data_IF_645444805811
#
_entry.id   IF_645444805811
#
_cell.length_a   1.000
_cell.length_b   1.000
_cell.length_c   1.000
_cell.angle_alpha   90.00
_cell.angle_beta   90.00
_cell.angle_gamma   90.00
#
_symmetry.space_group_name_H-M   'P 1'
#
loop_
_entity.id
_entity.type
_entity.pdbx_description
1 polymer ?
#
# COMPACT_ATOMS: atom_id res chain seq x y z
N UNK A 1 -33.88 15.91 -20.77
CA UNK A 1 -34.63 16.16 -21.91
C UNK A 1 -34.99 14.56 -21.96
N UNK A 2 -34.77 14.00 -21.86
CA UNK A 2 -35.61 12.53 -22.42
C UNK A 2 -37.11 12.48 -21.84
N UNK A 3 -37.26 13.17 -20.23
CA UNK A 3 -38.50 12.97 -19.39
C UNK A 3 -39.45 14.63 -19.99
N UNK A 4 -39.22 15.09 -20.92
CA UNK A 4 -39.50 16.31 -21.42
C UNK A 4 -39.97 15.45 -22.73
N UNK A 5 -39.65 15.15 -23.36
CA UNK A 5 -39.70 14.60 -25.22
C UNK A 5 -40.73 13.25 -24.52
N UNK A 6 -40.40 12.76 -23.59
CA UNK A 6 -41.41 11.33 -23.24
C UNK A 6 -43.32 11.98 -22.86
N UNK A 7 -43.14 12.75 -22.10
CA UNK A 7 -44.50 13.74 -21.53
C UNK A 7 -44.79 14.04 -22.81
N UNK A 8 -44.02 14.97 -23.92
CA UNK A 8 -44.79 15.86 -24.86
C UNK A 8 -45.60 14.50 -25.75
N UNK A 9 -44.59 13.54 -25.68
CA UNK A 9 -45.19 12.35 -27.11
C UNK A 9 -46.31 11.60 -26.10
N UNK A 10 -46.52 11.23 -24.83
CA UNK A 10 -47.50 11.11 -23.94
C UNK A 10 -48.81 11.80 -24.23
N UNK A 11 -48.61 13.41 -24.26
CA UNK A 11 -50.03 14.03 -24.45
C UNK A 11 -50.29 13.82 -25.57
N UNK A 12 -49.74 13.69 -26.56
CA UNK A 12 -49.91 13.22 -28.33
C UNK A 12 -50.32 12.43 -28.47
N UNK A 13 -50.20 11.40 -27.88
CA UNK A 13 -50.83 9.75 -27.73
C UNK A 13 -51.99 10.05 -27.42
N UNK A 14 -52.09 10.31 -26.51
CA UNK A 14 -53.53 10.68 -25.59
C UNK A 14 -54.59 10.98 -26.67
N UNK A 15 -53.60 12.75 -27.09
CA UNK A 15 -55.03 13.35 -27.85
C UNK A 15 -55.32 12.82 -29.04
N UNK A 16 -54.30 12.34 -29.50
CA UNK A 16 -54.75 11.40 -30.53
C UNK A 16 -55.88 10.21 -30.88
N UNK A 17 -56.26 9.79 -29.46
CA UNK A 17 -57.20 8.47 -28.77
C UNK A 17 -58.34 8.89 -29.25
N UNK A 18 -59.32 8.02 -30.10
CA UNK A 18 -60.31 7.99 -30.44
C UNK A 18 -61.41 7.21 -29.40
N UNK A 19 -61.42 6.46 -28.49
CA UNK A 19 -62.14 6.21 -27.52
C UNK A 19 -60.98 5.63 -26.46
N UNK A 20 -61.91 5.41 -24.83
CA UNK A 20 -61.20 5.14 -23.55
C UNK A 20 -60.52 3.95 -23.48
N UNK A 21 -60.43 3.50 -24.04
CA UNK A 21 -59.61 1.83 -24.17
C UNK A 21 -58.34 2.22 -24.91
N UNK A 22 -58.09 2.86 -25.94
CA UNK A 22 -56.86 3.61 -26.67
C UNK A 22 -56.70 4.67 -25.66
N UNK A 23 -56.96 5.59 -24.86
CA UNK A 23 -56.56 6.46 -24.33
C UNK A 23 -56.13 5.52 -23.23
N UNK A 24 -56.33 4.55 -22.47
CA UNK A 24 -55.89 3.71 -21.56
C UNK A 24 -55.08 2.82 -21.44
N UNK A 25 -55.09 2.40 -22.83
CA UNK A 25 -53.18 2.03 -23.90
C UNK A 25 -52.23 2.85 -23.45
N UNK A 26 -52.83 4.32 -24.09
CA UNK A 26 -51.64 5.61 -24.60
C UNK A 26 -50.90 5.89 -23.14
N UNK A 27 -51.96 5.77 -21.88
CA UNK A 27 -51.62 6.14 -20.52
C UNK A 27 -50.37 5.30 -19.66
N UNK A 28 -51.02 3.71 -19.50
CA UNK A 28 -50.14 3.15 -19.46
C UNK A 28 -48.95 2.63 -19.87
N UNK A 29 -48.60 3.19 -21.23
CA UNK A 29 -47.79 3.07 -22.34
C UNK A 29 -46.81 4.14 -21.76
N UNK A 30 -47.02 5.36 -21.68
CA UNK A 30 -46.76 6.61 -21.23
C UNK A 30 -45.78 6.23 -19.75
N UNK A 31 -46.71 5.89 -19.07
CA UNK A 31 -46.41 5.57 -17.74
C UNK A 31 -44.73 4.24 -17.59
N UNK A 32 -44.86 3.79 -18.22
CA UNK A 32 -43.91 2.97 -18.20
C UNK A 32 -42.65 3.50 -18.86
N UNK A 33 -43.09 4.22 -19.98
CA UNK A 33 -41.55 4.90 -20.52
C UNK A 33 -40.86 5.55 -19.57
N UNK A 34 -41.80 6.90 -18.60
CA UNK A 34 -41.14 7.47 -18.05
C UNK A 34 -40.31 6.60 -16.86
N UNK A 35 -41.13 5.82 -15.99
CA UNK A 35 -40.82 4.80 -14.87
C UNK A 35 -39.29 4.28 -15.61
N UNK A 36 -39.51 3.65 -16.67
CA UNK A 36 -37.92 3.06 -17.78
C UNK A 36 -36.98 4.31 -17.79
N UNK A 37 -36.97 5.07 -17.89
CA UNK A 37 -36.20 6.97 -17.66
C UNK A 37 -35.86 7.27 -16.37
N UNK A 38 -36.67 6.85 -15.23
CA UNK A 38 -36.23 6.94 -13.97
C UNK A 38 -35.14 5.93 -13.13
N UNK A 39 -35.67 4.47 -14.00
CA UNK A 39 -35.02 3.59 -13.57
C UNK A 39 -33.75 3.76 -13.68
N UNK A 40 -33.49 4.44 -14.97
CA UNK A 40 -32.11 4.39 -16.39
C UNK A 40 -31.18 5.25 -15.64
N UNK A 41 -31.86 6.70 -14.95
CA UNK A 41 -31.29 7.69 -14.69
C UNK A 41 -30.75 7.28 -13.02
N UNK A 42 -31.60 6.87 -12.22
CA UNK A 42 -30.75 6.30 -10.76
C UNK A 42 -29.78 4.90 -11.20
N UNK A 43 -29.84 4.51 -11.87
CA UNK A 43 -28.45 3.01 -12.41
C UNK A 43 -27.43 3.60 -13.03
N UNK A 44 -27.75 4.92 -13.76
CA UNK A 44 -26.54 5.48 -13.97
C UNK A 44 -26.07 6.71 -12.59
N UNK A 45 -26.62 7.47 -11.96
CA UNK A 45 -25.92 7.68 -10.17
C UNK A 45 -25.38 6.35 -9.51
N UNK A 46 -25.88 5.19 -9.55
CA UNK A 46 -25.44 3.91 -8.13
C UNK A 46 -24.09 3.61 -9.26
N UNK A 47 -23.92 3.67 -10.59
CA UNK A 47 -22.55 3.47 -11.24
C UNK A 47 -21.73 4.36 -11.42
N UNK A 48 -22.05 5.64 -11.00
CA UNK A 48 -21.03 6.53 -10.91
C UNK A 48 -20.36 6.88 -9.23
N UNK A 49 -21.50 6.85 -8.26
CA UNK A 49 -21.18 6.36 -6.86
C UNK A 49 -20.52 5.12 -7.08
N UNK A 50 -20.51 4.24 -7.24
CA UNK A 50 -19.76 3.00 -7.53
C UNK A 50 -17.99 3.42 -7.84
N UNK A 51 -18.05 3.87 -8.73
CA UNK A 51 -17.11 4.13 -9.14
C UNK A 51 -16.08 5.42 -8.46
N UNK A 52 -16.81 6.06 -8.26
CA UNK A 52 -16.44 7.05 -7.05
C UNK A 52 -15.45 6.58 -5.67
N UNK A 53 -16.54 5.43 -5.27
CA UNK A 53 -15.89 4.79 -4.15
C UNK A 53 -15.36 3.74 -4.28
N UNK A 54 -14.79 3.17 -5.31
CA UNK A 54 -13.94 2.28 -5.57
C UNK A 54 -12.44 2.91 -5.60
N UNK A 55 -12.65 4.30 -6.34
CA UNK A 55 -11.68 4.66 -6.19
C UNK A 55 -10.88 5.79 -4.95
N UNK A 56 -11.84 5.90 -4.24
CA UNK A 56 -11.34 6.48 -2.86
C UNK A 56 -10.73 5.11 -1.72
N UNK A 57 -11.31 3.96 -1.94
CA UNK A 57 -10.67 2.81 -1.58
C UNK A 57 -9.47 2.41 -2.69
N UNK A 58 -8.98 2.58 -3.90
CA UNK A 58 -7.90 2.22 -4.24
C UNK A 58 -6.68 3.61 -3.52
N UNK A 59 -6.82 4.70 -3.63
CA UNK A 59 -6.21 5.93 -2.92
C UNK A 59 -5.84 5.64 -1.69
N UNK A 60 -7.07 4.68 -0.96
CA UNK A 60 -6.81 5.12 0.05
C UNK A 60 -5.70 3.40 0.33
N UNK A 61 -5.69 2.51 -0.28
CA UNK A 61 -4.59 1.35 -0.12
C UNK A 61 -3.23 1.35 -0.58
N UNK A 62 -3.29 2.50 -1.87
CA UNK A 62 -1.71 2.81 -1.98
C UNK A 62 -0.76 3.79 -1.12
N UNK A 63 -2.00 4.26 -0.46
CA UNK A 63 -1.58 5.61 0.57
C UNK A 63 -0.20 4.91 1.79
N UNK A 64 -0.26 3.61 2.09
CA UNK A 64 1.27 3.05 2.65
C UNK A 64 2.25 2.87 2.01
N UNK A 65 2.05 2.22 0.87
CA UNK A 65 2.86 1.35 -0.20
C UNK A 65 3.48 2.39 -1.54
N UNK A 66 2.73 2.98 -1.64
CA UNK A 66 3.09 4.17 -2.63
C UNK A 66 4.16 5.53 -2.13
N UNK A 67 5.13 6.23 -2.57
CA UNK A 67 6.07 7.27 -2.73
C UNK A 67 4.70 8.32 -3.23
N UNK A 68 5.05 9.40 -2.47
CA UNK A 68 4.11 10.61 -2.85
C UNK A 68 4.48 11.30 -4.65
N UNK A 69 5.43 11.12 -5.36
CA UNK A 69 5.36 10.60 -6.52
C UNK A 69 4.42 9.62 -7.19
N UNK A 70 5.00 8.49 -6.82
CA UNK A 70 3.82 7.43 -7.60
C UNK A 70 2.18 7.78 -7.20
N UNK A 71 1.99 8.12 -6.07
CA UNK A 71 0.82 8.62 -5.67
C UNK A 71 0.27 9.73 -6.66
N UNK A 72 0.90 10.87 -6.91
CA UNK A 72 0.37 11.78 -7.78
C UNK A 72 -0.01 10.91 -9.01
N UNK A 73 1.02 10.78 -10.06
CA UNK A 73 0.96 9.92 -11.42
C UNK A 73 -0.47 9.00 -10.85
N UNK A 74 -0.35 8.34 -9.88
CA UNK A 74 -1.24 7.44 -9.90
C UNK A 74 -2.94 7.99 -9.52
N UNK A 75 -2.96 8.69 -8.76
CA UNK A 75 -3.73 10.14 -8.82
C UNK A 75 -4.43 10.59 -9.94
N UNK A 76 -3.85 10.99 -10.45
CA UNK A 76 -3.80 11.70 -12.27
C UNK A 76 -4.48 11.05 -12.82
N UNK A 77 -3.65 9.33 -13.24
CA UNK A 77 -4.28 8.49 -14.11
C UNK A 77 -5.94 8.38 -13.92
N UNK A 78 -6.17 7.90 -12.40
CA UNK A 78 -7.16 7.12 -12.12
C UNK A 78 -8.47 8.44 -12.19
N UNK A 79 -8.36 9.52 -12.14
CA UNK A 79 -8.89 11.12 -12.40
C UNK A 79 -9.11 10.92 -13.82
N UNK A 80 -8.70 10.81 -14.50
CA UNK A 80 -8.53 10.31 -16.34
C UNK A 80 -9.31 9.29 -16.41
N UNK A 81 -9.48 8.19 -15.81
CA UNK A 81 -10.11 7.19 -16.21
C UNK A 81 -11.64 7.30 -15.44
N UNK A 82 -11.76 8.12 -14.62
CA UNK A 82 -13.04 8.19 -13.57
C UNK A 82 -13.57 8.87 -14.40
N UNK A 83 -13.19 10.61 -15.30
CA UNK A 83 -13.62 11.40 -16.38
C UNK A 83 -14.47 10.72 -17.06
N UNK A 84 -13.61 9.86 -17.56
CA UNK A 84 -14.10 9.07 -18.58
C UNK A 84 -15.08 8.08 -18.84
N UNK A 85 -15.43 7.13 -17.85
CA UNK A 85 -16.19 6.21 -17.40
C UNK A 85 -17.28 7.25 -16.82
N UNK A 86 -17.48 8.07 -16.02
CA UNK A 86 -18.49 9.12 -16.20
C UNK A 86 -19.23 9.50 -17.37
N UNK A 87 -18.41 9.73 -18.33
CA UNK A 87 -18.93 10.53 -19.63
C UNK A 87 -19.48 9.48 -20.53
N UNK A 88 -18.84 8.33 -20.34
CA UNK A 88 -19.11 7.35 -21.35
C UNK A 88 -20.81 6.84 -20.52
N UNK A 89 -20.50 6.67 -19.20
CA UNK A 89 -21.73 6.33 -18.67
C UNK A 89 -23.03 7.44 -18.75
N UNK A 90 -22.83 9.00 -18.81
CA UNK A 90 -24.24 9.55 -19.34
C UNK A 90 -24.57 9.32 -20.44
N UNK A 91 -23.42 8.83 -21.46
CA UNK A 91 -23.92 8.95 -23.29
C UNK A 91 -24.90 7.50 -23.03
N UNK A 92 -24.41 6.15 -21.77
CA UNK A 92 -24.79 5.00 -22.07
C UNK A 92 -26.89 4.86 -22.48
N UNK A 93 -26.84 4.29 -23.47
CA UNK A 93 -28.21 3.86 -23.59
C UNK A 93 -29.07 2.93 -22.99
N UNK A 94 -28.28 1.67 -22.28
CA UNK A 94 -28.66 0.55 -21.81
C UNK A 94 -28.31 0.27 -20.08
N UNK A 95 -28.79 -0.31 -19.21
CA UNK A 95 -27.93 -0.82 -18.72
C UNK A 95 -26.62 -2.23 -18.84
N UNK A 96 -27.02 -2.50 -19.56
CA UNK A 96 -25.98 -3.60 -19.95
C UNK A 96 -24.76 -2.46 -20.69
N UNK A 97 -25.12 -1.86 -21.25
CA UNK A 97 -23.26 -0.59 -21.51
C UNK A 97 -23.23 0.11 -20.43
N UNK A 98 -23.90 0.47 -19.24
CA UNK A 98 -23.65 1.01 -17.72
C UNK A 98 -22.89 -0.38 -17.03
N UNK A 99 -22.97 -0.90 -17.00
CA UNK A 99 -22.26 -2.55 -16.27
C UNK A 99 -21.09 -2.91 -16.88
N UNK A 100 -21.20 -2.67 -18.30
CA UNK A 100 -19.57 -2.99 -19.10
C UNK A 100 -19.09 -1.89 -19.07
N UNK A 101 -19.14 -0.64 -18.60
CA UNK A 101 -18.23 0.73 -18.57
C UNK A 101 -17.75 1.02 -16.78
N UNK A 102 -18.24 0.19 -15.92
CA UNK A 102 -18.43 -0.27 -14.29
C UNK A 102 -17.21 -1.29 -14.67
N UNK A 103 -17.33 -2.39 -15.34
CA UNK A 103 -16.26 -3.72 -15.24
C UNK A 103 -15.38 -3.20 -15.88
N UNK A 104 -15.16 -2.32 -17.11
CA UNK A 104 -14.04 -1.75 -18.03
C UNK A 104 -13.08 -0.81 -17.02
N UNK A 105 -13.65 0.02 -16.26
CA UNK A 105 -13.46 0.98 -15.38
C UNK A 105 -12.51 0.30 -14.27
N UNK A 106 -12.64 -0.61 -13.61
CA UNK A 106 -11.85 -1.75 -12.33
C UNK A 106 -11.05 -1.83 -13.21
N UNK A 107 -11.06 -2.88 -14.02
CA UNK A 107 -9.73 -3.24 -14.98
C UNK A 107 -8.68 -2.04 -15.00
N UNK A 108 -9.21 -0.78 -15.81
CA UNK A 108 -8.18 -0.21 -15.98
C UNK A 108 -7.42 0.28 -14.82
N UNK A 109 -8.37 0.75 -13.37
CA UNK A 109 -7.91 1.06 -12.52
C UNK A 109 -7.08 0.21 -11.67
N UNK A 110 -7.14 -1.40 -11.78
CA UNK A 110 -6.80 -2.29 -11.03
C UNK A 110 -5.27 -2.37 -11.85
N UNK A 111 -4.73 -1.97 -13.08
CA UNK A 111 -3.77 -1.88 -13.74
C UNK A 111 -2.64 -0.63 -13.34
N UNK A 112 -3.13 0.01 -12.95
CA UNK A 112 -3.00 1.30 -12.44
C UNK A 112 -1.37 0.50 -10.93
N UNK A 113 -2.38 -0.21 -10.96
CA UNK A 113 -1.20 -1.02 -9.20
C UNK A 113 0.13 -1.11 -9.90
N UNK A 114 0.39 -1.68 -11.38
CA UNK A 114 1.82 -1.72 -11.65
C UNK A 114 2.57 -0.20 -11.71
N UNK A 115 2.09 0.68 -11.07
CA UNK A 115 3.03 1.97 -10.89
C UNK A 115 3.84 1.86 -9.30
N UNK A 116 2.70 1.26 -8.42
CA UNK A 116 3.15 1.26 -7.19
C UNK A 116 4.24 0.40 -7.22
N UNK A 117 5.50 0.59 -7.23
CA UNK A 117 6.52 -1.01 -6.99
C UNK A 117 8.04 0.11 -6.41
N UNK A 118 8.26 1.07 -6.29
CA UNK A 118 9.49 1.77 -5.83
C UNK A 118 9.73 1.15 -4.77
N UNK A 119 9.38 1.25 -3.54
CA UNK A 119 9.56 0.71 -2.00
C UNK A 119 9.62 -0.85 -2.23
N UNK A 120 9.18 -1.79 -3.33
CA UNK A 120 8.75 -2.92 -3.96
C UNK A 120 9.92 -3.75 -4.08
N UNK A 121 10.55 -2.75 -5.11
CA UNK A 121 11.80 -3.13 -5.83
C UNK A 121 13.16 -2.35 -4.96
N UNK A 122 13.03 -1.36 -4.24
CA UNK A 122 13.83 -1.28 -2.87
C UNK A 122 14.16 -2.46 -2.21
N UNK A 123 13.11 -3.04 -1.47
CA UNK A 123 13.17 -4.06 -0.80
C UNK A 123 14.22 -5.20 -1.20
N UNK A 124 13.34 -5.90 -2.45
CA UNK A 124 13.91 -6.84 -3.51
C UNK A 124 15.50 -6.68 -3.67
N UNK A 125 16.10 -5.31 -3.93
CA UNK A 125 17.20 -5.13 -3.75
C UNK A 125 18.29 -5.19 -3.03
N UNK A 126 18.06 -4.84 -1.88
CA UNK A 126 18.28 -5.22 -0.30
C UNK A 126 18.18 -6.52 -0.08
N UNK A 127 17.26 -7.66 -0.33
CA UNK A 127 17.32 -8.72 0.01
C UNK A 127 18.59 -9.45 -1.32
N UNK A 128 18.10 -8.92 -2.38
CA UNK A 128 19.26 -10.15 -3.15
C UNK A 128 20.65 -9.72 -2.60
N UNK A 129 21.33 -8.45 -2.31
CA UNK A 129 22.66 -7.95 -1.79
C UNK A 129 22.28 -9.05 -0.76
N UNK A 130 21.54 -8.61 0.33
CA UNK A 130 21.85 -9.54 1.63
C UNK A 130 22.11 -11.18 1.37
N UNK A 131 21.26 -11.70 0.13
CA UNK A 131 21.44 -13.18 -0.23
C UNK A 131 23.03 -13.00 -1.01
N UNK A 132 23.67 -12.50 -1.32
CA UNK A 132 24.85 -12.42 -2.03
C UNK A 132 25.81 -12.48 -0.67
N UNK A 133 26.22 -11.42 0.03
CA UNK A 133 26.64 -11.19 1.22
C UNK A 133 26.54 -12.63 2.57
N UNK A 134 25.48 -13.16 2.53
CA UNK A 134 25.38 -14.52 3.22
C UNK A 134 26.16 -15.32 1.87
N UNK A 135 26.09 -16.11 1.32
CA UNK A 135 26.66 -16.46 0.54
C UNK A 135 28.25 -16.55 0.55
N UNK A 136 28.93 -15.19 0.63
CA UNK A 136 30.34 -14.95 0.79
C UNK A 136 30.14 -15.53 2.33
N UNK A 137 29.75 -15.16 3.25
CA UNK A 137 30.28 -15.75 4.44
C UNK A 137 29.81 -17.01 4.33
N UNK A 138 29.28 -17.79 3.97
CA UNK A 138 29.24 -19.18 4.22
C UNK A 138 30.39 -19.58 3.25
N UNK A 139 30.74 -19.52 2.11
CA UNK A 139 31.71 -20.00 1.52
C UNK A 139 33.60 -19.82 2.10
N UNK A 140 33.47 -18.82 3.25
CA UNK A 140 34.35 -18.29 3.89
C UNK A 140 34.82 -19.44 4.84
N UNK A 141 36.17 -20.64 4.49
CA UNK A 141 36.24 -21.67 5.37
C UNK A 141 36.96 -21.38 6.54
N UNK A 142 37.46 -20.43 6.74
CA UNK A 142 38.17 -20.12 8.03
C UNK A 142 37.69 -19.35 9.02
N UNK A 143 36.53 -19.13 8.74
CA UNK A 143 35.27 -18.67 9.51
C UNK A 143 34.61 -19.83 10.88
N UNK A 144 34.55 -19.80 11.99
CA UNK A 144 34.14 -20.66 12.43
C UNK A 144 32.40 -20.29 12.21
N UNK A 145 31.83 -21.43 12.38
CA UNK A 145 30.25 -21.57 12.73
C UNK A 145 29.84 -20.54 13.49
N UNK A 146 29.78 -20.35 14.57
CA UNK A 146 29.37 -19.37 15.40
C UNK A 146 29.54 -17.99 14.56
N UNK A 147 30.67 -17.67 14.14
CA UNK A 147 30.81 -16.22 13.69
C UNK A 147 30.19 -15.97 11.96
N UNK A 148 30.02 -17.32 11.20
CA UNK A 148 28.94 -17.10 10.34
C UNK A 148 27.72 -17.04 10.92
N UNK A 149 27.12 -17.47 12.16
CA UNK A 149 26.04 -17.48 12.45
C UNK A 149 25.50 -15.97 13.29
N UNK A 150 26.24 -15.21 13.95
CA UNK A 150 26.81 -13.92 14.46
C UNK A 150 26.58 -12.90 12.77
N UNK A 151 27.47 -13.33 11.26
CA UNK A 151 26.78 -12.07 10.39
C UNK A 151 25.68 -11.71 9.78
N UNK A 152 25.02 -13.63 10.32
CA UNK A 152 23.85 -13.69 9.52
C UNK A 152 22.89 -13.13 10.62
N UNK A 153 23.00 -12.85 11.56
CA UNK A 153 21.95 -12.43 12.03
C UNK A 153 22.04 -10.73 12.42
N UNK A 154 23.54 -10.23 11.97
CA UNK A 154 23.56 -8.92 11.74
C UNK A 154 23.36 -8.49 10.50
N UNK A 155 23.12 -9.32 9.29
CA UNK A 155 22.72 -8.92 8.31
C UNK A 155 21.17 -8.82 8.06
N UNK A 156 20.52 -9.80 9.00
CA UNK A 156 18.95 -10.18 9.09
C UNK A 156 18.36 -8.27 9.97
N UNK A 157 19.22 -8.21 10.87
CA UNK A 157 19.10 -6.77 11.43
C UNK A 157 19.15 -5.88 10.68
N UNK A 158 20.07 -5.75 9.72
CA UNK A 158 20.35 -4.25 9.01
C UNK A 158 19.04 -4.79 7.99
N UNK A 159 18.48 -5.43 7.27
CA UNK A 159 17.58 -5.67 6.27
C UNK A 159 16.15 -5.11 7.29
N UNK A 160 15.91 -6.11 8.35
CA UNK A 160 15.03 -5.39 9.21
C UNK A 160 14.59 -4.10 9.49
N UNK A 161 15.74 -3.39 9.70
CA UNK A 161 15.62 -1.88 9.87
C UNK A 161 15.44 -1.00 8.34
N UNK A 162 15.59 -1.38 7.67
CA UNK A 162 15.64 -1.30 6.51
C UNK A 162 14.54 -1.34 5.84
N UNK A 163 13.58 -2.07 5.90
CA UNK A 163 12.25 -2.70 5.36
C UNK A 163 10.99 -1.31 6.59
N UNK A 164 11.74 -1.83 7.77
CA UNK A 164 10.96 -0.79 8.29
C UNK A 164 11.11 0.94 8.46
N UNK A 165 12.28 1.12 7.91
CA UNK A 165 12.65 2.40 7.02
C UNK A 165 12.14 2.92 5.89
N UNK A 166 11.63 2.13 5.51
CA UNK A 166 11.18 2.19 3.79
C UNK A 166 9.70 2.20 4.01
N UNK A 167 8.77 1.56 4.89
CA UNK A 167 7.74 2.16 5.04
C UNK A 167 7.61 3.34 5.45
N UNK A 168 8.49 3.94 6.34
CA UNK A 168 8.28 5.28 6.93
C UNK A 168 8.07 6.33 6.01
N UNK A 169 9.23 6.05 4.97
CA UNK A 169 9.51 7.06 3.96
C UNK A 169 8.51 7.54 2.66
N UNK A 170 8.38 8.67 2.28
CA UNK A 170 7.39 8.88 1.73
C UNK A 170 8.41 9.16 -0.06
N UNK A 171 9.47 9.68 -0.08
CA UNK A 171 9.61 10.22 -0.89
C UNK A 171 10.35 9.13 -2.02
N UNK A 172 10.57 9.17 -3.45
CA UNK A 172 11.63 8.52 -3.91
C UNK A 172 12.73 8.56 -4.12
N UNK A 173 13.50 9.86 -3.62
CA UNK A 173 14.63 10.22 -2.81
C UNK A 173 15.09 9.54 -1.54
N UNK A 174 13.97 9.31 -0.74
CA UNK A 174 14.08 8.68 0.88
C UNK A 174 14.73 7.21 0.50
N UNK A 175 14.03 6.77 -0.67
CA UNK A 175 13.70 5.55 -0.69
C UNK A 175 15.42 4.92 -1.34
N UNK A 176 15.45 5.97 -2.43
CA UNK A 176 17.23 5.54 -2.87
C UNK A 176 18.10 5.63 -2.13
N UNK A 177 18.22 6.88 -0.77
CA UNK A 177 18.85 6.76 0.25
C UNK A 177 18.90 5.54 1.31
N UNK A 178 17.67 5.10 1.35
CA UNK A 178 17.76 3.88 2.13
C UNK A 178 18.54 2.81 1.70
N UNK A 179 17.79 2.89 0.31
CA UNK A 179 18.51 1.92 -0.69
C UNK A 179 20.44 1.63 -0.50
N UNK A 180 21.23 2.45 -0.90
CA UNK A 180 22.06 2.85 -0.84
C UNK A 180 23.21 2.88 0.55
N UNK A 181 22.35 3.43 1.86
CA UNK A 181 22.68 3.01 2.82
C UNK A 181 23.05 1.95 2.96
N UNK A 182 21.93 0.96 2.95
CA UNK A 182 21.67 -0.48 3.43
C UNK A 182 22.63 -1.16 3.15
N UNK A 183 22.76 -1.39 1.31
CA UNK A 183 23.31 -1.69 0.61
C UNK A 183 25.44 -1.65 0.89
N UNK A 184 25.66 -0.44 1.10
CA UNK A 184 26.91 -0.27 1.85
C UNK A 184 27.25 -0.60 3.38
N UNK A 185 26.02 -0.44 4.01
CA UNK A 185 26.35 -1.36 5.05
C UNK A 185 26.81 -3.06 5.07
N UNK A 186 25.86 -3.46 4.18
CA UNK A 186 25.61 -4.70 4.06
C UNK A 186 27.11 -5.43 3.48
N UNK A 187 27.68 -4.39 2.08
CA UNK A 187 29.06 -5.07 1.35
C UNK A 187 30.31 -4.63 2.92
N UNK A 188 29.91 -3.55 3.96
CA UNK A 188 30.80 -3.24 4.91
C UNK A 188 31.23 -4.74 5.86
N UNK A 189 30.43 -5.95 5.98
CA UNK A 189 30.15 -6.79 6.67
C UNK A 189 30.95 -8.04 6.02
N UNK A 190 32.66 -7.78 7.04
CA UNK A 190 33.72 -8.37 6.43
C UNK A 190 34.21 -9.53 7.98
N UNK A 191 34.18 -10.91 7.58
CA UNK A 191 34.83 -11.91 8.26
C UNK A 191 36.26 -12.18 7.77
N UNK A 192 36.95 -12.01 8.85
CA UNK A 192 38.30 -12.18 9.36
C UNK A 192 38.26 -12.94 10.69
N UNK A 193 39.58 -13.64 10.56
CA UNK A 193 39.90 -14.75 11.44
C UNK A 193 39.03 -14.54 12.54
N UNK A 194 37.86 -15.10 12.87
CA UNK A 194 36.79 -15.48 13.87
C UNK A 194 36.25 -14.14 14.20
N UNK A 195 36.14 -13.05 13.76
CA UNK A 195 35.73 -11.68 13.84
C UNK A 195 35.29 -10.98 12.96
N UNK A 196 34.01 -10.59 12.69
CA UNK A 196 33.30 -9.63 12.22
C UNK A 196 33.42 -8.67 12.39
N UNK A 197 34.01 -7.77 11.40
CA UNK A 197 34.20 -6.99 11.00
C UNK A 197 32.99 -5.95 11.05
N UNK A 198 32.56 -4.69 11.75
CA UNK A 198 31.71 -3.81 10.39
C UNK A 198 32.42 -2.68 11.04
N UNK A 199 32.54 -1.66 9.48
CA UNK A 199 32.63 -0.31 9.69
C UNK A 199 31.23 0.81 10.25
N UNK A 200 31.69 0.30 11.52
CA UNK A 200 30.42 1.78 11.73
C UNK A 200 31.59 2.78 11.86
N UNK A 201 30.86 3.70 10.44
CA UNK A 201 31.28 5.18 11.04
C UNK A 201 30.54 5.66 11.93
N UNK A 202 30.62 5.88 13.07
CA UNK A 202 30.30 6.83 14.08
C UNK A 202 30.82 8.24 13.92
N UNK A 203 29.79 9.01 13.34
CA UNK A 203 29.97 10.30 13.51
C UNK A 203 29.65 10.68 14.73
N UNK A 204 30.60 10.89 15.51
CA UNK A 204 30.97 11.52 16.98
C UNK A 204 31.68 12.66 16.85
N UNK A 205 31.24 13.75 16.92
CA UNK A 205 32.02 14.86 16.73
C UNK A 205 32.84 15.11 17.96
N UNK A 206 34.27 15.01 17.21
CA UNK A 206 35.58 15.25 18.78
C UNK A 206 35.19 16.88 19.31
N UNK A 207 34.79 16.73 20.25
CA UNK A 207 35.43 18.01 21.51
C UNK A 207 36.84 17.14 22.31
N UNK A 208 37.86 17.92 21.82
CA UNK A 208 38.92 17.64 22.72
C UNK A 208 38.85 18.70 24.28
N UNK A 209 39.09 17.90 25.50
CA UNK A 209 40.01 18.48 26.15
C UNK A 209 40.71 17.65 26.60
N UNK A 210 42.01 18.40 26.72
CA UNK A 210 43.13 17.72 27.63
C UNK A 210 43.27 17.26 29.64
N UNK A 211 43.46 16.45 29.92
CA UNK A 211 44.54 16.42 30.89
C UNK A 211 44.37 15.80 31.93
N UNK A 212 45.79 15.03 32.07
CA UNK A 212 46.54 14.92 33.11
C UNK A 212 46.13 12.95 33.86
N UNK A 213 47.06 12.23 33.89
CA UNK A 213 47.97 11.74 34.71
C UNK A 213 47.29 11.87 36.36
N UNK A 214 47.31 11.26 37.18
CA UNK A 214 47.72 10.63 38.48
C UNK A 214 47.41 9.38 39.03
N UNK A 215 48.57 8.41 39.73
CA UNK A 215 48.96 7.06 40.06
C UNK A 215 47.72 7.14 41.43
N UNK A 216 47.88 5.46 41.71
CA UNK A 216 48.01 5.19 42.92
C UNK A 216 46.65 4.87 44.12
N UNK A 217 46.47 3.78 44.00
CA UNK A 217 46.51 2.95 45.24
C UNK A 217 44.90 2.79 46.10
N UNK A 218 44.37 1.36 46.48
CA UNK A 218 44.01 0.65 47.82
C UNK A 218 43.09 1.01 47.98
N UNK A 219 42.25 -0.12 48.08
CA UNK A 219 41.42 -0.88 48.91
C UNK A 219 40.25 0.22 50.06
N UNK A 220 38.78 -0.31 49.47
CA UNK A 220 38.19 -1.24 50.74
C UNK A 220 36.90 -1.65 50.19
N UNK A 221 36.45 -2.91 50.67
CA UNK A 221 35.29 -3.72 50.84
C UNK A 221 34.24 -2.67 52.05
N UNK A 222 32.97 -2.89 51.36
CA UNK A 222 31.73 -2.74 51.79
C UNK A 222 30.87 -2.71 51.11
N UNK A 223 30.44 -3.81 51.72
CA UNK A 223 28.58 -4.00 52.01
C UNK A 223 27.80 -3.29 51.29
N UNK A 224 26.93 -4.53 50.69
CA UNK A 224 25.37 -4.21 50.19
C UNK A 224 24.47 -4.08 51.25
N UNK A 225 23.45 -3.64 50.87
CA UNK A 225 21.87 -4.04 51.08
C UNK A 225 21.23 -4.45 50.25
N UNK A 226 20.43 -5.32 51.06
CA UNK A 226 19.06 -5.81 50.46
C UNK A 226 17.47 -5.23 49.93
N UNK A 227 17.19 -5.53 49.02
CA UNK A 227 15.22 -6.16 49.29
C UNK A 227 14.71 -4.49 49.02
N UNK A 228 13.74 -5.03 48.12
CA UNK A 228 12.70 -4.35 47.67
C UNK A 228 11.90 -4.28 46.79
N UNK A 229 10.68 -5.49 46.98
CA UNK A 229 10.04 -5.98 45.68
C UNK A 229 9.46 -5.13 45.54
N UNK A 230 8.71 -4.70 44.25
CA UNK A 230 7.23 -4.26 43.74
C UNK A 230 7.25 -4.89 42.49
N UNK A 231 6.24 -5.89 42.14
CA UNK A 231 5.57 -6.31 41.26
C UNK A 231 4.52 -5.12 40.49
N UNK A 232 4.97 -5.39 39.16
CA UNK A 232 4.01 -4.53 38.24
C UNK A 232 4.08 -4.99 36.84
N UNK A 233 3.04 -6.51 36.45
CA UNK A 233 2.78 -6.57 35.69
C UNK A 233 2.23 -6.08 34.59
N UNK A 234 3.14 -6.13 33.12
CA UNK A 234 2.20 -5.23 32.27
C UNK A 234 1.70 -6.74 31.12
N UNK A 235 0.80 -6.04 30.35
CA UNK A 235 0.03 -7.17 30.07
C UNK A 235 0.28 -7.49 28.37
N UNK A 236 0.56 -8.34 28.08
CA UNK A 236 1.03 -9.15 26.30
C UNK A 236 -0.14 -8.46 25.65
N UNK A 237 -0.11 -7.96 25.08
CA UNK A 237 -0.83 -7.44 24.07
C UNK A 237 -0.68 -8.26 22.50
N UNK A 238 -1.60 -9.62 22.63
CA UNK A 238 -1.26 -10.36 21.34
C UNK A 238 -1.56 -9.74 20.20
N UNK A 239 -0.28 -10.47 19.07
CA UNK A 239 -0.45 -10.46 17.89
C UNK A 239 -0.87 -11.15 17.19
N UNK A 240 -2.62 -11.22 16.52
CA UNK A 240 -3.00 -12.08 15.75
C UNK A 240 -2.58 -12.20 14.41
N UNK A 241 -1.62 -12.80 13.89
CA UNK A 241 -1.66 -13.15 12.46
C UNK A 241 -2.49 -14.03 12.27
N UNK A 242 -3.64 -13.11 10.88
CA UNK A 242 -4.75 -13.91 10.34
C UNK A 242 -4.21 -14.37 9.48
N UNK A 243 -4.05 -15.82 9.30
CA UNK A 243 -3.76 -16.55 7.88
C UNK A 243 -4.97 -17.18 7.40
N UNK A 244 -5.59 -16.04 6.05
CA UNK A 244 -7.06 -16.63 5.79
C UNK A 244 -6.93 -16.73 4.13
N UNK A 245 -6.12 -17.85 3.85
CA UNK A 245 -6.23 -18.64 2.63
C UNK A 245 -7.28 -19.52 2.66
N UNK A 246 -9.02 -18.47 1.69
CA UNK A 246 -9.94 -19.66 1.56
C UNK A 246 -9.96 -19.82 -0.18
N UNK A 247 -9.17 -20.91 -0.17
CA UNK A 247 -9.19 -21.63 -2.21
C UNK A 247 -10.80 -22.12 -2.04
N UNK A 248 -11.52 -22.00 -2.33
CA UNK A 248 -12.74 -22.33 -3.16
C UNK A 248 -12.94 -22.30 -4.69
N UNK A 249 -12.54 -23.82 -5.16
CA UNK A 249 -12.74 -24.24 -6.65
C UNK A 249 -14.11 -24.67 -6.30
N UNK A 250 -15.18 -24.42 -7.06
CA UNK A 250 -16.05 -25.59 -7.30
C UNK A 250 -17.31 -25.03 -8.07
N UNK A 251 -16.89 -26.17 -9.53
CA UNK A 251 -18.39 -26.26 -10.58
C UNK A 251 -18.44 -24.84 -10.96
#
# INVERSE_FOLDING_TARGET
NKLKQALKSAINHIHQSQNNESVSAALKESISLIDSIEIQAHKKLEAKAYIDGYSDDKINDISSRATNEEKQIFVSKLKAIINRAHKQIDEAETFVSVETIVRNFKVEADKLNSIIRKKAKALKEIELEADHVKQMINANLSASTRVKQNARTLINEIVSNALSQLNKVTTNKEVDEIVNETIEKLKSIQIREDKILSSQRSSTSMTEKSNQCYSSENNTIKSLPKAGNADKSLPLAGLTLISGLAIMSSR
#
